data_IF_130414955227
#
_entry.id   IF_130414955227
#
_cell.length_a   1.000
_cell.length_b   1.000
_cell.length_c   1.000
_cell.angle_alpha   90.00
_cell.angle_beta   90.00
_cell.angle_gamma   90.00
#
_symmetry.space_group_name_H-M   'P 1'
#
loop_
_entity.id
_entity.type
_entity.pdbx_description
1 polymer ?
#
# COMPACT_ATOMS: atom_id res chain seq x y z
N UNK A 1 -10.33 -21.02 0.54
CA UNK A 1 -10.61 -20.70 -0.60
C UNK A 1 -10.35 -19.11 -1.16
N UNK A 2 -10.93 -17.64 -0.30
CA UNK A 2 -10.50 -16.62 -0.95
C UNK A 2 -8.60 -16.70 -0.88
N UNK A 3 -8.02 -17.03 -0.23
CA UNK A 3 -6.93 -17.07 -0.36
C UNK A 3 -5.95 -17.62 -1.59
N UNK A 4 -6.09 -18.92 -1.58
CA UNK A 4 -5.77 -19.94 -2.38
C UNK A 4 -5.84 -19.51 -3.84
N UNK A 5 -7.34 -19.25 -4.18
CA UNK A 5 -7.81 -18.51 -5.22
C UNK A 5 -6.45 -17.07 -5.71
N UNK A 6 -6.58 -16.29 -4.96
CA UNK A 6 -5.54 -15.07 -5.38
C UNK A 6 -3.86 -15.84 -5.36
N UNK A 7 -3.57 -16.71 -4.83
CA UNK A 7 -2.50 -17.21 -5.13
C UNK A 7 -1.98 -17.77 -6.44
N UNK A 8 -3.27 -18.72 -6.73
CA UNK A 8 -3.25 -19.49 -8.26
C UNK A 8 -3.30 -18.37 -9.19
N UNK A 9 -3.85 -17.22 -9.13
CA UNK A 9 -4.12 -16.22 -10.56
C UNK A 9 -2.96 -15.24 -10.36
N UNK A 10 -2.20 -14.64 -9.37
CA UNK A 10 -0.72 -14.60 -9.21
C UNK A 10 0.32 -14.78 -9.73
N UNK A 11 -0.01 -16.66 -9.96
CA UNK A 11 0.98 -17.34 -10.45
C UNK A 11 1.00 -17.16 -12.14
N UNK A 12 -0.36 -16.66 -12.19
CA UNK A 12 -0.18 -16.86 -14.10
C UNK A 12 -0.46 -15.18 -14.55
N UNK A 13 0.16 -13.90 -13.77
CA UNK A 13 0.57 -12.97 -13.99
C UNK A 13 2.17 -12.72 -14.33
N UNK A 14 1.94 -11.86 -14.98
CA UNK A 14 3.69 -11.18 -15.44
C UNK A 14 4.51 -11.35 -14.29
N UNK A 15 5.65 -11.21 -14.88
CA UNK A 15 6.58 -10.91 -13.32
C UNK A 15 6.41 -9.21 -13.10
N UNK A 16 6.76 -8.83 -12.21
CA UNK A 16 6.14 -7.28 -12.08
C UNK A 16 4.90 -6.45 -11.86
N UNK A 17 3.67 -7.50 -12.10
CA UNK A 17 2.22 -6.90 -12.74
C UNK A 17 1.84 -7.07 -11.00
N UNK A 18 2.14 -7.58 -10.01
CA UNK A 18 2.37 -7.60 -8.34
C UNK A 18 3.09 -6.67 -7.31
N UNK A 19 2.55 -5.55 -7.02
CA UNK A 19 3.47 -5.06 -5.53
C UNK A 19 2.44 -5.75 -4.36
N UNK A 20 3.88 -5.79 -3.81
CA UNK A 20 3.40 -6.32 -2.68
C UNK A 20 3.26 -5.35 -1.19
N UNK A 21 2.52 -4.67 0.07
CA UNK A 21 2.84 -3.46 0.47
C UNK A 21 2.68 -4.25 1.91
N UNK A 22 3.86 -4.33 2.88
CA UNK A 22 3.24 -4.43 4.13
C UNK A 22 2.81 -3.83 5.11
N UNK A 23 1.66 -4.13 5.36
CA UNK A 23 0.79 -3.48 6.14
C UNK A 23 1.62 -2.47 6.99
N UNK A 24 2.04 -2.69 8.01
CA UNK A 24 3.04 -2.18 8.91
C UNK A 24 4.16 -1.17 8.15
N UNK A 25 4.41 -1.06 6.88
CA UNK A 25 5.59 -0.45 6.41
C UNK A 25 4.01 0.71 6.00
N UNK A 26 3.14 1.14 6.12
CA UNK A 26 2.13 1.51 5.16
C UNK A 26 1.93 2.08 6.25
N UNK A 27 1.28 1.64 7.72
CA UNK A 27 0.77 2.77 8.89
C UNK A 27 1.97 3.51 9.17
N UNK A 28 3.27 2.99 9.14
CA UNK A 28 4.58 3.48 9.88
C UNK A 28 5.01 4.97 8.83
N UNK A 29 5.26 4.85 7.87
CA UNK A 29 5.19 5.55 6.89
C UNK A 29 4.74 5.50 5.34
N UNK A 30 3.31 6.24 5.11
CA UNK A 30 2.32 6.00 3.81
C UNK A 30 2.99 6.74 2.59
N UNK A 31 3.60 7.79 3.17
CA UNK A 31 4.39 8.37 1.91
C UNK A 31 5.61 7.86 1.52
N UNK A 32 6.54 6.72 2.17
CA UNK A 32 7.28 6.25 1.61
C UNK A 32 7.03 5.41 0.71
N UNK A 33 5.82 4.22 1.08
CA UNK A 33 5.65 3.35 0.32
C UNK A 33 4.60 4.04 -0.67
N UNK A 34 3.85 4.91 -1.10
CA UNK A 34 3.73 5.45 -2.20
C UNK A 34 4.52 5.69 -3.15
N UNK A 35 5.89 6.30 -2.60
CA UNK A 35 6.91 6.79 -3.35
C UNK A 35 7.64 6.09 -3.65
N UNK A 36 7.75 4.78 -3.61
CA UNK A 36 8.21 3.55 -4.07
C UNK A 36 7.24 2.63 -4.87
N UNK A 37 6.23 2.54 -4.55
CA UNK A 37 5.29 1.67 -5.43
C UNK A 37 5.06 2.42 -7.35
N UNK A 38 5.41 4.22 -7.00
CA UNK A 38 5.23 5.02 -8.50
C UNK A 38 6.60 5.03 -8.81
N UNK A 39 7.75 4.46 -8.11
CA UNK A 39 9.10 4.16 -8.72
C UNK A 39 9.51 2.55 -9.58
N UNK A 40 8.80 1.69 -9.01
CA UNK A 40 8.83 0.55 -9.48
C UNK A 40 7.58 0.16 -10.59
N UNK A 41 6.45 1.36 -9.87
CA UNK A 41 5.89 1.67 -11.63
C UNK A 41 6.51 2.63 -12.95
N UNK A 42 7.25 2.94 -12.34
CA UNK A 42 7.81 3.88 -13.54
C UNK A 42 7.61 5.27 -13.55
N UNK A 43 6.52 5.76 -13.11
CA UNK A 43 6.11 6.98 -12.40
C UNK A 43 6.95 7.91 -11.61
N UNK A 44 7.07 9.17 -12.10
CA UNK A 44 7.34 10.74 -11.07
C UNK A 44 6.35 10.47 -9.95
N UNK A 45 6.75 10.50 -8.88
CA UNK A 45 6.42 10.67 -7.73
C UNK A 45 6.94 12.46 -7.31
N UNK A 46 6.01 13.28 -7.98
CA UNK A 46 5.90 14.61 -7.73
C UNK A 46 5.51 15.45 -6.43
N UNK A 47 6.18 16.62 -6.30
CA UNK A 47 5.77 17.38 -5.06
C UNK A 47 4.64 17.86 -4.73
N UNK A 48 3.68 17.93 -6.03
CA UNK A 48 2.50 17.99 -6.16
C UNK A 48 1.71 16.75 -5.65
N UNK A 49 1.89 15.59 -6.22
CA UNK A 49 1.23 14.39 -5.74
C UNK A 49 1.53 13.93 -4.17
N UNK A 50 2.80 14.50 -3.85
CA UNK A 50 3.09 14.26 -1.93
C UNK A 50 2.10 15.03 -1.15
N UNK A 51 1.79 16.43 -2.26
CA UNK A 51 1.20 17.55 -1.02
C UNK A 51 0.04 17.30 -1.09
N UNK A 52 -0.80 16.90 -2.40
CA UNK A 52 -2.24 15.69 -2.61
C UNK A 52 -2.73 14.82 -1.01
N UNK A 53 -1.42 14.13 -1.34
CA UNK A 53 -1.59 12.62 -0.44
C UNK A 53 -0.99 13.19 0.98
N UNK A 54 -0.17 14.77 1.60
CA UNK A 54 -0.17 14.87 2.81
C UNK A 54 -1.64 15.29 3.08
N UNK A 55 -2.07 16.17 2.67
CA UNK A 55 -3.54 16.99 2.35
C UNK A 55 -4.75 16.16 3.05
N UNK A 56 -4.29 14.78 2.10
CA UNK A 56 -5.71 13.40 2.25
C UNK A 56 -5.76 12.90 3.57
N UNK A 57 -3.75 12.40 3.71
CA UNK A 57 -3.71 11.87 5.32
C UNK A 57 -4.42 12.55 6.61
N UNK A 58 -4.14 14.08 6.36
CA UNK A 58 -4.25 15.00 7.38
C UNK A 58 -5.47 15.30 7.46
N UNK A 59 -6.79 15.25 6.28
CA UNK A 59 -8.11 14.99 6.58
C UNK A 59 -8.60 13.59 6.64
N UNK A 60 -7.76 12.57 6.60
CA UNK A 60 -8.21 11.04 7.58
C UNK A 60 -6.58 10.63 7.92
N UNK A 61 -7.12 11.20 9.51
CA UNK A 61 -6.43 10.63 10.47
C UNK A 61 -6.15 8.87 10.97
N UNK A 62 -5.31 8.14 10.06
CA UNK A 62 -5.10 6.92 10.25
C UNK A 62 -5.40 6.13 11.71
N UNK A 63 -6.91 6.25 12.52
CA UNK A 63 -6.91 5.64 13.75
C UNK A 63 -8.38 4.96 14.06
N UNK A 64 -9.15 4.66 12.96
CA UNK A 64 -10.30 4.07 13.08
C UNK A 64 -10.11 2.17 13.05
N UNK A 65 -8.85 1.77 12.94
CA UNK A 65 -8.70 0.87 12.93
C UNK A 65 -7.70 0.44 13.93
N UNK A 66 -8.29 -0.01 15.32
CA UNK A 66 -7.53 -0.30 16.48
C UNK A 66 -6.59 -1.75 15.89
N UNK A 67 -5.93 -2.01 16.86
CA UNK A 67 -4.95 -2.95 17.14
C UNK A 67 -6.22 -4.30 16.84
N UNK A 68 -6.24 -4.87 16.03
CA UNK A 68 -6.58 -6.44 15.88
C UNK A 68 -5.93 -7.39 16.68
N UNK A 69 -6.57 -7.15 18.36
CA UNK A 69 -6.06 -8.25 18.94
C UNK A 69 -6.81 -9.55 18.39
N UNK A 70 -6.58 -10.53 17.39
CA UNK A 70 -6.85 -11.43 17.42
C UNK A 70 -6.19 -12.15 18.42
N UNK A 71 -6.89 -12.27 19.49
CA UNK A 71 -6.71 -13.82 20.55
C UNK A 71 -6.77 -14.99 19.59
N UNK A 72 -5.67 -15.69 19.80
CA UNK A 72 -5.60 -16.95 18.95
C UNK A 72 -6.49 -18.12 19.57
#
# INVERSE_FOLDING_TARGET
>A
MALEGFINARKKLPSGSVYDVKFSDLVRDPIAVVRELYGQLGYDFTAEAEDRLRTFLSKHPNGRYGNHSYAM
#
